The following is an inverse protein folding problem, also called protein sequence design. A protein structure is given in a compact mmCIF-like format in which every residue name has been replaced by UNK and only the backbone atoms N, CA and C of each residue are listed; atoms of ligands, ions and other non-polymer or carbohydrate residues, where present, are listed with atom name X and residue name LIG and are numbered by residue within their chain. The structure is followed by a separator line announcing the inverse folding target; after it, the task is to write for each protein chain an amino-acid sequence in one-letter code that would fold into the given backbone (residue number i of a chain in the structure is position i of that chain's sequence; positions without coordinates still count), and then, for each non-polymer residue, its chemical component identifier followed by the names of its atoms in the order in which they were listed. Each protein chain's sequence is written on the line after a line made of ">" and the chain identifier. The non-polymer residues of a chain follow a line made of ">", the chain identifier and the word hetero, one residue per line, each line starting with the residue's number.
data_IF_105158254824
#
_entry.id   IF_105158254824
#
_cell.length_a   1.000
_cell.length_b   1.000
_cell.length_c   1.000
_cell.angle_alpha   90.00
_cell.angle_beta   90.00
_cell.angle_gamma   90.00
#
_symmetry.space_group_name_H-M   'P 1'
#
loop_
_entity.id
_entity.type
_entity.pdbx_description
1 polymer ?
#
# COMPACT_ATOMS: atom_id res chain seq x y z
N UNK A 1 25.77 -28.72 -2.68
CA UNK A 1 25.28 -27.75 -3.33
C UNK A 1 24.23 -26.61 -2.90
N UNK A 2 25.16 -25.94 -2.30
CA UNK A 2 24.31 -24.90 -1.78
C UNK A 2 23.04 -23.90 -2.55
N UNK A 3 21.97 -24.32 -2.00
CA UNK A 3 20.65 -23.41 -2.44
C UNK A 3 21.49 -22.29 -2.53
N UNK A 4 21.32 -21.12 -3.46
CA UNK A 4 20.92 -19.95 -2.98
C UNK A 4 19.76 -18.82 -2.64
N UNK A 5 19.82 -18.57 -1.32
CA UNK A 5 18.91 -17.78 -0.65
C UNK A 5 19.04 -16.73 -1.42
N UNK A 6 17.60 -16.71 -2.11
CA UNK A 6 17.18 -15.36 -3.03
C UNK A 6 17.62 -14.12 -2.18
N UNK A 7 18.62 -13.67 -1.44
CA UNK A 7 18.42 -12.82 -0.60
C UNK A 7 17.11 -11.17 -1.26
N UNK A 8 16.48 -11.64 -0.60
CA UNK A 8 15.46 -10.51 -0.59
C UNK A 8 15.81 -9.82 0.89
N UNK A 9 16.01 -8.82 0.32
CA UNK A 9 16.47 -7.30 0.89
C UNK A 9 15.65 -6.79 0.51
N UNK A 10 14.05 -7.15 0.85
CA UNK A 10 12.91 -6.24 1.04
C UNK A 10 12.79 -5.73 2.13
N UNK A 11 12.33 -4.67 2.15
CA UNK A 11 12.07 -3.48 3.57
C UNK A 11 11.64 -4.34 4.50
N UNK A 12 12.01 -5.18 5.50
CA UNK A 12 12.02 -5.66 6.90
C UNK A 12 11.30 -5.49 7.77
N UNK A 13 10.73 -3.73 7.53
CA UNK A 13 10.01 -3.36 8.61
C UNK A 13 8.80 -2.63 8.36
N UNK A 14 7.72 -2.38 9.20
CA UNK A 14 6.53 -1.66 9.01
C UNK A 14 6.59 -0.31 8.24
N UNK A 15 6.11 -0.04 7.30
CA UNK A 15 6.47 1.72 6.56
C UNK A 15 6.12 2.41 7.63
N UNK A 16 7.11 3.48 8.02
CA UNK A 16 6.57 4.84 9.06
C UNK A 16 5.84 5.73 9.01
N UNK A 17 6.47 5.69 7.30
CA UNK A 17 5.97 7.33 6.60
C UNK A 17 5.34 6.64 4.96
N UNK A 18 4.92 7.96 4.36
CA UNK A 18 4.79 7.50 2.86
C UNK A 18 5.60 7.82 1.55
N UNK A 19 7.20 7.78 2.37
CA UNK A 19 8.23 7.38 1.48
C UNK A 19 8.91 5.71 1.38
N UNK A 20 8.78 5.65 2.84
CA UNK A 20 8.76 4.10 2.96
C UNK A 20 7.96 3.14 2.50
N UNK A 21 6.64 3.28 2.60
CA UNK A 21 5.35 2.94 2.06
C UNK A 21 5.49 3.44 0.84
N UNK A 22 6.12 4.02 -0.19
CA UNK A 22 6.06 3.91 -1.42
C UNK A 22 7.36 2.64 -2.18
N UNK A 23 8.21 2.58 -1.00
CA UNK A 23 9.23 2.01 -1.43
C UNK A 23 8.97 0.55 -1.24
N UNK A 24 8.05 0.17 -0.48
CA UNK A 24 7.48 -1.23 -0.25
C UNK A 24 6.45 -1.30 -0.98
N UNK A 25 5.52 -0.61 -1.72
CA UNK A 25 4.16 -0.87 -2.31
C UNK A 25 5.20 -1.14 -3.56
N UNK A 26 6.06 -0.68 -4.46
CA UNK A 26 6.85 -0.46 -5.75
C UNK A 26 7.39 -2.05 -5.53
N UNK A 27 7.71 -2.55 -4.32
CA UNK A 27 8.23 -4.07 -5.05
C UNK A 27 7.22 -5.17 -4.74
N UNK A 28 5.80 -4.74 -4.67
CA UNK A 28 4.63 -5.79 -4.45
C UNK A 28 4.23 -5.97 -6.24
N UNK A 29 4.64 -7.20 -6.31
CA UNK A 29 4.13 -7.90 -7.43
C UNK A 29 2.74 -8.10 -8.09
N UNK A 30 1.12 -6.72 -8.56
CA UNK A 30 0.62 -6.45 -8.28
C UNK A 30 -0.22 -7.41 -9.33
N UNK A 31 0.57 -8.18 -10.25
CA UNK A 31 -0.14 -8.92 -10.82
C UNK A 31 -0.49 -10.77 -10.69
N UNK A 32 0.42 -10.84 -9.44
CA UNK A 32 -0.10 -12.10 -8.73
C UNK A 32 -1.15 -12.21 -7.50
N UNK A 33 -2.49 -12.74 -7.85
CA UNK A 33 -3.05 -12.44 -7.43
C UNK A 33 -3.84 -13.16 -5.86
N UNK A 34 -2.56 -14.45 -6.10
CA UNK A 34 -2.76 -15.45 -4.72
C UNK A 34 -2.21 -14.78 -3.99
N UNK A 35 -1.13 -14.19 -3.88
CA UNK A 35 0.23 -13.47 -3.40
C UNK A 35 -0.66 -12.37 -2.93
N UNK A 36 -0.52 -11.46 -3.72
CA UNK A 36 -2.47 -10.26 -2.90
C UNK A 36 -3.01 -10.75 -2.05
N UNK A 37 -3.70 -11.84 -2.02
CA UNK A 37 -4.70 -12.22 -1.09
C UNK A 37 -3.88 -12.55 0.13
N UNK A 38 -2.74 -13.69 -0.27
CA UNK A 38 -2.35 -14.37 1.02
C UNK A 38 -1.74 -13.00 1.67
N UNK A 39 -1.51 -11.76 1.38
CA UNK A 39 -0.39 -10.54 1.92
C UNK A 39 -1.59 -9.61 2.10
N UNK A 40 -2.81 -9.01 1.77
CA UNK A 40 -3.81 -8.33 1.57
C UNK A 40 -3.98 -7.64 2.89
N UNK A 41 -4.14 -8.49 3.82
CA UNK A 41 -3.95 -7.81 5.20
C UNK A 41 -2.63 -6.98 6.09
N UNK A 42 -1.59 -7.47 5.43
CA UNK A 42 0.19 -7.13 5.69
C UNK A 42 0.09 -5.88 4.72
N UNK A 43 -0.73 -5.83 3.23
CA UNK A 43 0.05 -4.34 2.56
C UNK A 43 -0.82 -3.85 3.25
N UNK A 44 -2.35 -3.68 3.50
CA UNK A 44 -3.66 -2.80 3.82
C UNK A 44 -3.35 -1.90 5.36
N UNK A 45 -2.71 -2.98 6.38
CA UNK A 45 -1.92 -2.34 7.40
C UNK A 45 -1.15 -1.86 7.22
N UNK A 46 0.00 -1.83 6.74
CA UNK A 46 1.09 -1.11 6.20
C UNK A 46 0.83 -0.01 5.64
N UNK A 47 -0.15 0.07 4.26
CA UNK A 47 -0.27 1.34 3.77
C UNK A 47 -1.39 2.39 5.39
N UNK A 48 -2.35 2.16 5.80
CA UNK A 48 -2.66 2.51 7.09
C UNK A 48 -2.34 3.23 8.24
N UNK A 49 -0.98 2.60 8.28
CA UNK A 49 0.04 2.73 8.98
C UNK A 49 1.19 3.91 8.65
N UNK A 50 1.30 3.48 7.02
CA UNK A 50 2.44 4.76 6.66
C UNK A 50 1.95 6.02 5.97
N UNK A 51 0.36 5.86 6.01
CA UNK A 51 -0.47 7.39 5.90
C UNK A 51 -1.37 7.59 7.30
N UNK A 52 -0.66 7.35 8.51
CA UNK A 52 -1.73 7.31 9.66
C UNK A 52 -1.53 9.10 10.17
N UNK A 53 -0.15 9.54 9.87
CA UNK A 53 -0.03 10.98 9.88
C UNK A 53 -1.09 12.04 9.06
N UNK A 54 -1.17 11.50 8.32
CA UNK A 54 -2.19 12.53 7.24
C UNK A 54 -3.59 11.99 7.43
N UNK A 55 -4.22 10.78 7.85
CA UNK A 55 -5.19 10.60 8.62
C UNK A 55 -5.76 11.34 9.74
N UNK A 56 -4.90 11.62 10.22
CA UNK A 56 -5.15 12.23 12.01
C UNK A 56 -5.37 14.00 11.73
N UNK A 57 -5.46 14.18 10.38
CA UNK A 57 -5.42 16.08 9.95
C UNK A 57 -6.85 16.55 9.99
N UNK A 58 -6.84 17.79 10.90
CA UNK A 58 -8.15 17.97 10.39
C UNK A 58 -8.64 18.48 8.96
N UNK A 59 -10.08 18.06 9.25
CA UNK A 59 -10.63 18.07 8.01
C UNK A 59 -10.42 19.39 7.32
N UNK A 60 -10.98 19.16 6.00
CA UNK A 60 -10.14 20.46 5.27
C UNK A 60 -8.79 20.89 4.78
N UNK A 61 -7.85 20.03 5.62
CA UNK A 61 -6.46 20.11 5.33
C UNK A 61 -6.17 19.50 4.04
N UNK A 62 -5.63 20.51 3.02
CA UNK A 62 -5.29 19.33 1.66
C UNK A 62 -4.80 18.22 1.65
N UNK A 63 -3.68 17.97 2.70
CA UNK A 63 -3.02 17.10 2.31
C UNK A 63 -3.88 15.79 2.75
N UNK A 64 -4.90 16.00 3.24
CA UNK A 64 -5.90 14.98 4.00
C UNK A 64 -6.54 14.97 2.94
N UNK A 65 -7.31 15.96 2.48
CA UNK A 65 -8.36 15.49 0.78
C UNK A 65 -7.74 14.81 -0.24
N UNK A 66 -6.16 15.40 -0.29
CA UNK A 66 -5.60 14.46 -1.18
C UNK A 66 -5.36 13.05 -1.01
N UNK A 67 -5.24 12.46 -0.03
CA UNK A 67 -5.03 10.88 0.46
C UNK A 67 -6.31 10.49 0.84
N UNK A 68 -7.33 10.94 1.11
CA UNK A 68 -8.66 10.41 1.83
C UNK A 68 -9.21 9.44 0.50
N UNK A 69 -9.60 9.94 -0.91
CA UNK A 69 -9.69 9.29 -1.95
C UNK A 69 -8.94 8.16 -2.24
N UNK A 70 -7.80 7.97 -2.25
CA UNK A 70 -7.08 6.65 -2.60
C UNK A 70 -6.95 5.59 -1.48
N UNK A 71 -7.07 6.24 -0.54
CA UNK A 71 -7.25 5.30 0.75
C UNK A 71 -8.36 4.56 0.99
N UNK A 72 -9.57 5.32 0.64
CA UNK A 72 -10.66 4.90 0.70
C UNK A 72 -11.03 3.78 -0.23
N UNK A 73 -10.50 4.05 -1.49
CA UNK A 73 -10.24 3.11 -2.67
C UNK A 73 -9.76 1.62 -2.04
N UNK A 74 -8.77 1.94 -1.12
CA UNK A 74 -7.96 0.46 -0.93
C UNK A 74 -8.79 -0.22 0.36
N UNK A 75 -9.13 0.30 1.16
CA UNK A 75 -10.04 0.08 2.24
C UNK A 75 -11.57 -0.96 1.32
N UNK A 76 -12.18 0.14 0.53
CA UNK A 76 -13.37 -0.65 -0.04
C UNK A 76 -12.73 -1.77 -1.25
N UNK A 77 -11.45 -1.82 -1.38
CA UNK A 77 -11.71 -3.27 -2.72
C UNK A 77 -11.14 -4.35 -0.93
N UNK A 78 -10.42 -3.93 -0.80
CA UNK A 78 -10.30 -5.25 0.55
C UNK A 78 -11.03 -5.62 0.76
N UNK A 79 -12.26 -4.39 1.37
CA UNK A 79 -13.49 -5.67 2.23
C UNK A 79 -14.66 -6.42 0.52
N UNK A 80 -14.48 -5.89 -0.19
CA UNK A 80 -14.81 -6.67 -1.51
C UNK A 80 -14.17 -7.51 -1.69
N UNK A 81 -12.86 -7.67 -1.18
CA UNK A 81 -11.98 -9.08 -1.75
C UNK A 81 -11.43 -9.07 -2.85
N UNK A 82 -11.86 -7.86 -3.64
CA UNK A 82 -11.21 -7.95 -5.10
C UNK A 82 -9.86 -8.02 -5.43
N UNK A 83 -9.03 -8.74 -4.98
CA UNK A 83 -7.61 -8.75 -5.29
C UNK A 83 -7.03 -8.90 -7.13
N UNK A 84 -7.86 -9.24 -7.66
CA UNK A 84 -7.77 -9.17 -9.11
C UNK A 84 -7.56 -8.04 -9.89
N UNK A 85 -8.78 -6.99 -9.19
CA UNK A 85 -8.79 -5.47 -9.86
C UNK A 85 -8.57 -4.48 -9.22
N UNK A 86 -9.87 -4.36 -8.33
CA UNK A 86 -9.83 -3.05 -7.48
C UNK A 86 -8.37 -3.06 -6.50
N UNK A 87 -7.85 -4.08 -5.96
CA UNK A 87 -7.00 -3.53 -4.86
C UNK A 87 -5.76 -3.37 -5.41
N UNK A 88 -5.15 -4.42 -6.78
CA UNK A 88 -4.32 -3.60 -7.71
C UNK A 88 -4.29 -1.95 -8.33
N UNK A 89 -5.79 -1.85 -8.54
CA UNK A 89 -5.74 -0.62 -9.22
C UNK A 89 -5.74 0.90 -7.56
N UNK A 90 -6.57 0.39 -6.93
CA UNK A 90 -6.34 1.15 -5.49
C UNK A 90 -5.20 1.38 -5.40
N UNK A 91 -4.24 0.43 -4.82
CA UNK A 91 -2.41 0.60 -4.61
C UNK A 91 -2.04 1.30 -5.42
N UNK A 92 -1.99 1.13 -6.87
CA UNK A 92 -1.43 1.74 -7.80
C UNK A 92 -1.59 3.55 -8.12
N UNK A 93 -2.97 3.73 -7.94
CA UNK A 93 -3.24 5.03 -7.34
C UNK A 93 -2.68 6.23 -5.93
N UNK A 94 -2.88 4.81 -5.42
CA UNK A 94 -2.05 5.57 -4.14
C UNK A 94 -0.87 5.60 -4.47
N UNK A 95 -0.13 4.72 -4.74
CA UNK A 95 1.09 5.15 -5.28
C UNK A 95 1.34 6.39 -6.00
N UNK A 96 0.53 6.37 -7.24
CA UNK A 96 0.61 7.84 -7.94
C UNK A 96 0.41 8.91 -7.25
N UNK A 97 -0.44 8.83 -6.23
CA UNK A 97 -0.87 10.10 -5.38
C UNK A 97 0.65 10.14 -4.54
N UNK A 98 1.42 9.30 -4.28
CA UNK A 98 2.38 9.77 -3.34
C UNK A 98 3.84 9.93 -3.68
N UNK A 99 3.46 9.73 -5.43
CA UNK A 99 4.64 9.98 -6.16
C UNK A 99 4.64 11.79 -6.87
N UNK A 100 3.49 12.03 -6.76
CA UNK A 100 2.97 13.68 -7.34
C UNK A 100 3.11 14.73 -5.91
N UNK A 101 3.07 14.08 -5.03
CA UNK A 101 2.78 15.26 -3.70
C UNK A 101 4.80 15.34 -3.48
#
# INVERSE_FOLDING_TARGET
>A
MGLQEDSYQGFLGRPKDKFELREYLSQINFRDEKKLEEKAEEIVGNIFEGMERYLWLKPGNPLRAYYELPLKQVEMAYALKDFKRELPLAISHLLSSINWE
#
